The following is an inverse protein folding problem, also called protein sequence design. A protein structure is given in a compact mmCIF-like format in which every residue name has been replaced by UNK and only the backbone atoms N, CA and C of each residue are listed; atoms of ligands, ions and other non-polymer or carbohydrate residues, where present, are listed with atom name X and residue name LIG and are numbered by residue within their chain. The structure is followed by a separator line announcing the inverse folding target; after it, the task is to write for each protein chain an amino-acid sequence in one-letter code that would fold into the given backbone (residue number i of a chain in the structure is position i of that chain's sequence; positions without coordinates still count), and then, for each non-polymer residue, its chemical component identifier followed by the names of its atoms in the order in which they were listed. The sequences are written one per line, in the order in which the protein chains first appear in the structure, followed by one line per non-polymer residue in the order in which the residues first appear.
data_IF_801995538034
#
_entry.id   IF_801995538034
#
_cell.length_a   1.000
_cell.length_b   1.000
_cell.length_c   1.000
_cell.angle_alpha   90.00
_cell.angle_beta   90.00
_cell.angle_gamma   90.00
#
_symmetry.space_group_name_H-M   'P 1'
#
loop_
_entity.id
_entity.type
_entity.pdbx_description
1 polymer ?
#
# COMPACT_ATOMS: atom_id res chain seq x y z
N UNK A 1 3.10 -5.56 -8.07
CA UNK A 1 4.72 -4.61 -8.01
C UNK A 1 4.31 -3.68 -7.05
N UNK A 2 5.19 -2.99 -5.70
CA UNK A 2 5.35 -2.47 -5.27
C UNK A 2 5.22 -1.39 -5.85
N UNK A 3 4.05 -0.18 -5.60
CA UNK A 3 4.53 1.05 -6.05
C UNK A 3 3.41 0.96 -7.34
N UNK A 4 2.71 0.46 -7.61
CA UNK A 4 2.12 0.35 -8.94
C UNK A 4 0.38 0.58 -7.87
N UNK A 5 -0.72 1.43 -8.95
CA UNK A 5 -1.63 1.83 -8.80
C UNK A 5 -2.56 0.83 -7.92
N UNK A 6 -3.49 0.90 -7.01
CA UNK A 6 -4.25 -0.34 -6.65
C UNK A 6 -5.99 0.17 -7.57
N UNK A 7 -5.69 -1.00 -7.76
CA UNK A 7 -7.46 -0.97 -8.83
C UNK A 7 -8.73 -0.20 -7.71
N UNK A 8 -10.06 -0.19 -8.80
CA UNK A 8 -10.82 0.45 -7.80
C UNK A 8 -11.27 -0.71 -6.61
N UNK A 9 -11.79 -0.06 -5.62
CA UNK A 9 -12.07 -0.47 -4.51
C UNK A 9 -11.55 -1.62 -4.05
N UNK A 10 -9.78 -1.86 -4.01
CA UNK A 10 -8.97 -2.67 -3.28
C UNK A 10 -8.48 -2.08 -2.16
N UNK A 11 -9.27 -3.17 -1.42
CA UNK A 11 -9.22 -2.83 0.57
C UNK A 11 -7.67 -2.75 0.69
N UNK A 12 -7.09 -3.93 0.49
CA UNK A 12 -5.43 -4.35 1.13
C UNK A 12 -4.97 -4.83 0.18
N UNK A 13 -3.71 -5.12 0.17
CA UNK A 13 -2.71 -5.45 -0.51
C UNK A 13 -1.81 -6.95 0.51
N UNK A 14 -1.70 -7.84 0.04
CA UNK A 14 -0.91 -9.12 0.71
C UNK A 14 0.23 -9.20 -0.53
N UNK A 15 1.59 -9.17 0.67
CA UNK A 15 2.77 -9.92 0.01
C UNK A 15 2.45 -11.23 -0.39
N UNK A 16 3.02 -11.12 -1.66
CA UNK A 16 3.61 -12.52 -1.86
C UNK A 16 3.98 -13.87 -1.36
N UNK A 17 4.84 -13.44 -0.34
CA UNK A 17 5.24 -14.56 1.13
C UNK A 17 4.30 -14.64 1.71
N UNK A 18 3.12 -14.15 1.87
CA UNK A 18 1.82 -14.33 2.80
C UNK A 18 1.03 -15.17 1.77
N UNK A 19 1.45 -15.32 0.35
CA UNK A 19 0.75 -16.43 0.27
C UNK A 19 1.17 -17.69 -0.77
N UNK A 20 0.39 -18.89 -1.07
CA UNK A 20 0.33 -20.00 -1.47
C UNK A 20 -0.05 -20.14 -3.29
N UNK A 21 0.72 -19.81 -3.97
CA UNK A 21 -0.38 -19.99 -5.64
C UNK A 21 -0.70 -21.62 -5.40
N UNK A 22 -2.06 -21.97 -5.84
CA UNK A 22 -2.55 -23.28 -6.12
C UNK A 22 -2.90 -23.07 -7.66
N UNK A 23 -3.38 -24.83 -8.00
CA UNK A 23 -3.60 -24.70 -9.70
C UNK A 23 -4.75 -23.73 -9.72
N UNK A 24 -5.51 -23.42 -8.58
CA UNK A 24 -7.29 -22.59 -9.24
C UNK A 24 -7.09 -21.07 -8.66
N UNK A 25 -5.94 -20.45 -8.15
CA UNK A 25 -5.73 -19.33 -7.73
C UNK A 25 -4.87 -19.32 -6.33
N UNK A 26 -5.07 -18.21 -5.67
CA UNK A 26 -4.22 -18.05 -4.54
C UNK A 26 -4.80 -18.00 -2.99
N UNK A 27 -4.17 -18.38 -2.07
CA UNK A 27 -4.39 -18.90 -0.90
C UNK A 27 -3.53 -17.90 -0.36
N UNK A 28 -4.04 -17.13 0.82
CA UNK A 28 -3.84 -16.48 1.85
C UNK A 28 -3.65 -17.13 3.26
N UNK A 29 -2.17 -17.12 3.38
CA UNK A 29 -1.91 -18.13 5.04
C UNK A 29 -1.83 -16.66 5.87
N UNK A 30 -2.08 -15.72 5.87
CA UNK A 30 -2.40 -14.53 6.78
C UNK A 30 -3.40 -13.97 7.09
N UNK A 31 -3.50 -13.47 8.45
CA UNK A 31 -4.76 -12.20 8.25
C UNK A 31 -4.66 -11.00 7.50
N UNK A 32 -5.59 -10.83 7.15
CA UNK A 32 -5.47 -9.27 6.12
C UNK A 32 -6.34 -8.33 6.86
N UNK A 33 -5.19 -7.38 7.02
CA UNK A 33 -6.62 -6.10 7.72
C UNK A 33 -6.77 -5.42 6.60
N UNK A 34 -7.80 -4.42 6.87
CA UNK A 34 -7.99 -3.28 5.82
C UNK A 34 -7.18 -1.78 5.75
N UNK A 35 -6.92 -1.41 4.40
CA UNK A 35 -5.62 -0.61 4.44
C UNK A 35 -4.03 -1.31 4.38
N UNK A 36 -3.92 -2.58 4.43
CA UNK A 36 -2.59 -3.46 4.81
C UNK A 36 -2.01 -3.17 3.36
N UNK A 37 -0.64 -2.36 3.74
CA UNK A 37 0.54 -2.17 2.30
C UNK A 37 -0.13 -1.45 1.56
N UNK A 38 -1.08 -0.71 1.34
CA UNK A 38 -1.36 0.65 0.55
C UNK A 38 -1.22 1.68 1.01
N UNK A 39 0.13 2.38 0.45
CA UNK A 39 0.41 3.92 0.70
C UNK A 39 -0.94 4.55 -0.25
N UNK A 40 -1.48 5.39 0.87
CA UNK A 40 -2.53 6.42 0.59
C UNK A 40 -1.60 8.04 -0.08
N UNK A 41 -2.42 7.81 -1.40
CA UNK A 41 -2.12 9.26 -1.61
C UNK A 41 -1.57 10.42 -0.53
N UNK A 42 -0.49 11.27 -0.86
CA UNK A 42 -0.20 12.34 -0.18
C UNK A 42 -0.26 12.20 1.22
N UNK A 43 0.28 10.73 1.79
CA UNK A 43 0.18 10.04 3.30
C UNK A 43 2.16 10.75 3.80
N UNK A 44 2.89 10.94 2.79
CA UNK A 44 4.33 11.21 3.37
C UNK A 44 3.81 13.06 3.30
N UNK A 45 3.74 13.35 1.90
CA UNK A 45 3.56 15.11 1.55
C UNK A 45 1.98 15.18 1.33
N UNK A 46 1.34 15.87 2.33
CA UNK A 46 0.27 16.45 0.90
C UNK A 46 0.34 17.65 0.52
N UNK A 47 -0.44 17.74 -0.72
CA UNK A 47 -0.47 19.24 -1.82
C UNK A 47 -0.65 20.54 -0.81
N UNK A 48 0.25 21.40 -1.26
CA UNK A 48 -0.01 22.22 -0.48
C UNK A 48 0.76 22.74 0.98
N UNK A 49 1.32 21.42 1.17
CA UNK A 49 2.12 21.33 2.35
C UNK A 49 3.76 22.03 2.79
N UNK A 50 3.81 22.86 3.55
CA UNK A 50 5.05 23.49 3.36
C UNK A 50 6.33 22.10 3.48
N UNK A 51 7.37 21.95 2.66
CA UNK A 51 8.16 20.62 3.42
C UNK A 51 9.49 21.12 3.78
N UNK A 52 9.71 22.09 3.24
CA UNK A 52 10.82 23.15 4.04
C UNK A 52 10.58 24.46 4.06
N UNK A 53 10.80 25.14 5.32
CA UNK A 53 10.42 26.35 5.74
C UNK A 53 11.96 26.82 5.17
N UNK A 54 11.87 28.70 5.10
CA UNK A 54 13.16 29.52 4.53
C UNK A 54 13.70 29.59 5.80
N UNK A 55 13.37 29.33 7.22
CA UNK A 55 14.97 29.38 8.35
C UNK A 55 15.15 28.16 8.91
N UNK A 56 15.04 27.03 7.81
CA UNK A 56 15.71 25.63 7.77
C UNK A 56 17.07 25.51 8.52
N UNK A 57 17.49 25.57 9.14
CA UNK A 57 19.36 25.63 9.64
C UNK A 57 19.97 24.69 9.35
#
# INVERSE_FOLDING_TARGET
MTGAPVPEGCEAVVMQEQTEQTDNGVRFTAEVRSGQNIRRRGEDISAGAVVFPAELA
#
